data_IF_196895035863
#
_entry.id   IF_196895035863
#
_cell.length_a   1.000
_cell.length_b   1.000
_cell.length_c   1.000
_cell.angle_alpha   90.00
_cell.angle_beta   90.00
_cell.angle_gamma   90.00
#
_symmetry.space_group_name_H-M   'P 1'
#
loop_
_entity.id
_entity.type
_entity.pdbx_description
1 polymer ?
#
# COMPACT_ATOMS: atom_id res chain seq x y z
N UNK A 1 14.06 42.68 7.25
CA UNK A 1 13.10 42.15 8.36
C UNK A 1 12.27 40.86 8.39
N UNK A 2 13.00 40.17 9.83
CA UNK A 2 12.59 38.86 10.11
C UNK A 2 11.19 39.15 10.82
N UNK A 3 9.99 38.71 10.24
CA UNK A 3 9.22 38.88 11.57
C UNK A 3 8.99 37.65 12.59
N UNK A 4 9.09 38.57 13.42
CA UNK A 4 10.00 37.09 14.65
C UNK A 4 8.12 36.60 14.60
N UNK A 5 8.09 35.03 14.64
CA UNK A 5 6.99 34.10 14.55
C UNK A 5 6.79 34.15 15.98
N UNK A 6 5.30 34.52 16.08
CA UNK A 6 4.68 35.68 17.70
C UNK A 6 4.26 34.07 17.87
N UNK A 7 3.68 34.24 19.16
CA UNK A 7 2.88 32.88 20.15
C UNK A 7 2.04 32.00 19.71
N UNK A 8 1.29 32.94 18.12
CA UNK A 8 0.20 32.04 17.56
C UNK A 8 0.70 30.68 16.29
N UNK A 9 2.41 31.29 15.96
CA UNK A 9 3.43 30.46 14.92
C UNK A 9 3.61 29.22 15.53
N UNK A 10 3.89 29.45 17.15
CA UNK A 10 4.30 28.21 17.90
C UNK A 10 3.36 27.48 18.55
N UNK A 11 1.89 27.75 18.57
CA UNK A 11 1.01 27.19 18.91
C UNK A 11 0.80 26.35 17.65
N UNK A 12 0.48 26.80 16.28
CA UNK A 12 0.21 26.01 15.74
C UNK A 12 1.16 24.69 15.21
N UNK A 13 2.65 25.59 14.87
CA UNK A 13 3.20 24.25 14.85
C UNK A 13 3.20 23.35 15.71
N UNK A 14 3.15 23.81 17.22
CA UNK A 14 3.21 22.27 18.20
C UNK A 14 1.56 21.69 18.07
N UNK A 15 0.57 22.19 17.42
CA UNK A 15 -0.37 21.80 16.89
C UNK A 15 -0.11 20.79 16.18
N UNK A 16 0.18 20.75 14.76
CA UNK A 16 0.79 20.13 13.73
C UNK A 16 1.39 19.09 14.14
N UNK A 17 2.76 19.19 14.89
CA UNK A 17 3.53 18.00 15.31
C UNK A 17 2.97 17.36 15.95
N UNK A 18 1.72 17.71 17.18
CA UNK A 18 1.40 16.08 17.81
C UNK A 18 0.29 15.63 16.92
N UNK A 19 -0.44 16.09 16.08
CA UNK A 19 -1.67 15.89 15.45
C UNK A 19 -0.52 14.65 14.19
N UNK A 20 0.75 15.04 14.04
CA UNK A 20 1.19 14.06 12.78
C UNK A 20 1.84 13.17 14.05
N UNK A 21 2.41 13.05 14.90
CA UNK A 21 2.80 12.09 15.78
C UNK A 21 1.35 11.26 16.39
N UNK A 22 -0.08 11.95 16.95
CA UNK A 22 -0.98 11.33 16.70
C UNK A 22 -1.44 10.04 15.42
N UNK A 23 -1.19 10.42 14.77
CA UNK A 23 -2.25 10.25 13.08
C UNK A 23 -0.89 9.04 12.59
N UNK A 24 0.61 9.23 13.12
CA UNK A 24 1.53 7.69 13.03
C UNK A 24 1.52 6.38 13.48
N UNK A 25 0.71 7.42 14.97
CA UNK A 25 0.27 6.01 16.10
C UNK A 25 -0.65 5.43 15.70
N UNK A 26 -1.78 6.12 15.37
CA UNK A 26 -2.71 5.26 14.73
C UNK A 26 -2.67 4.64 13.57
N UNK A 27 -2.50 5.24 12.28
CA UNK A 27 -1.33 4.32 11.32
C UNK A 27 -0.73 2.97 11.59
N UNK A 28 0.69 3.25 12.44
CA UNK A 28 0.88 2.24 12.77
C UNK A 28 0.66 0.58 13.91
N UNK A 29 -0.46 1.23 14.33
CA UNK A 29 -1.57 0.49 15.47
C UNK A 29 -2.30 -0.36 14.92
N UNK A 30 -2.94 0.03 13.56
CA UNK A 30 -3.96 -0.39 12.60
C UNK A 30 -3.57 -1.62 11.67
N UNK A 31 -3.28 -2.67 12.17
CA UNK A 31 -3.14 -4.20 11.35
C UNK A 31 -3.78 -4.10 10.31
N UNK A 32 -4.59 -3.41 9.16
CA UNK A 32 -5.11 -3.72 8.20
C UNK A 32 -4.29 -2.67 7.05
N UNK A 33 -3.39 -1.71 7.61
CA UNK A 33 -3.09 -0.64 7.14
C UNK A 33 -1.72 -1.20 7.17
N UNK A 34 -1.22 -2.74 6.96
CA UNK A 34 0.25 -2.97 6.44
C UNK A 34 1.19 -2.14 6.00
N UNK A 35 0.44 -2.27 4.58
CA UNK A 35 0.69 -1.61 3.30
C UNK A 35 1.43 -0.19 3.42
N UNK A 36 1.12 0.49 4.82
CA UNK A 36 1.90 1.90 4.66
C UNK A 36 2.77 1.80 5.86
N UNK A 37 2.86 0.83 6.65
CA UNK A 37 3.67 0.80 7.86
C UNK A 37 5.08 1.28 7.34
N UNK A 38 5.86 1.77 8.43
CA UNK A 38 6.77 2.23 7.90
C UNK A 38 8.06 2.74 6.01
N UNK A 39 6.77 3.04 6.25
CA UNK A 39 7.04 4.36 4.70
C UNK A 39 7.95 5.35 5.12
N UNK A 40 9.33 4.98 4.77
CA UNK A 40 10.81 5.95 5.11
C UNK A 40 10.48 7.05 4.00
N UNK A 41 11.01 8.21 4.30
CA UNK A 41 10.81 9.47 3.75
C UNK A 41 12.15 10.35 3.89
N UNK A 42 12.59 10.35 2.58
CA UNK A 42 13.93 10.87 2.52
C UNK A 42 13.32 12.94 2.99
N UNK A 43 13.99 13.15 4.38
CA UNK A 43 13.82 14.56 4.38
C UNK A 43 14.92 15.65 4.77
N UNK A 44 14.45 16.85 4.63
CA UNK A 44 15.20 17.95 5.38
C UNK A 44 16.22 18.74 4.24
N UNK A 45 16.80 19.80 4.18
CA UNK A 45 17.25 20.54 2.99
C UNK A 45 18.83 19.95 2.40
N UNK A 46 18.80 18.90 3.25
CA UNK A 46 20.40 18.41 2.46
C UNK A 46 19.56 16.78 2.36
N UNK A 47 18.70 16.21 2.63
CA UNK A 47 18.38 14.56 2.44
C UNK A 47 18.89 13.84 3.24
N UNK A 48 19.57 14.28 4.18
CA UNK A 48 19.93 13.59 5.31
C UNK A 48 19.71 12.73 6.43
N UNK A 49 17.87 12.76 6.48
CA UNK A 49 17.78 11.95 7.49
C UNK A 49 16.13 11.58 6.90
N UNK A 50 15.71 10.40 7.43
CA UNK A 50 15.11 9.48 6.90
C UNK A 50 14.41 9.59 7.76
N UNK A 51 12.79 9.83 7.74
CA UNK A 51 11.80 9.60 8.78
C UNK A 51 10.39 8.96 8.31
N UNK A 52 9.51 8.08 9.12
CA UNK A 52 8.39 7.96 8.72
C UNK A 52 7.12 9.08 8.59
N UNK A 53 6.74 9.45 7.09
CA UNK A 53 5.81 11.03 7.31
C UNK A 53 4.66 10.41 7.06
N UNK A 54 3.72 10.61 7.81
CA UNK A 54 2.10 10.06 7.60
C UNK A 54 1.30 11.43 6.87
N UNK A 55 1.79 12.34 6.69
CA UNK A 55 0.95 12.95 5.61
C UNK A 55 1.87 13.41 4.46
N UNK A 56 1.61 12.50 3.29
CA UNK A 56 2.82 12.29 2.18
C UNK A 56 1.03 12.06 1.11
N UNK A 57 1.42 12.92 -0.08
CA UNK A 57 0.62 12.30 -1.09
C UNK A 57 1.48 11.27 -1.89
N UNK A 58 1.08 10.10 -2.11
CA UNK A 58 1.73 8.96 -2.56
C UNK A 58 1.48 8.81 -4.24
N UNK A 59 2.24 8.13 -4.12
CA UNK A 59 2.16 7.86 -5.79
C UNK A 59 1.29 7.14 -6.33
N UNK A 60 0.40 6.09 -5.80
CA UNK A 60 -0.61 5.52 -6.35
C UNK A 60 -1.97 6.26 -6.06
N UNK A 61 -2.01 7.08 -5.23
CA UNK A 61 -2.76 8.35 -5.61
C UNK A 61 -2.38 9.19 -6.68
N UNK A 62 -1.76 9.34 -7.28
CA UNK A 62 -1.72 10.29 -8.55
C UNK A 62 -1.38 9.64 -9.50
N UNK A 63 -1.54 8.11 -9.59
CA UNK A 63 -1.90 7.31 -11.26
C UNK A 63 -3.38 7.99 -11.92
N UNK A 64 -3.08 9.12 -13.03
CA UNK A 64 -4.12 9.65 -13.45
C UNK A 64 -5.49 8.72 -14.12
N UNK A 65 -5.29 7.47 -13.98
CA UNK A 65 -7.00 6.92 -14.62
C UNK A 65 -7.48 6.76 -12.69
N UNK A 66 -8.50 7.34 -12.94
CA UNK A 66 -9.70 7.19 -11.75
C UNK A 66 -9.66 5.82 -11.04
N UNK A 67 -10.17 5.23 -12.01
CA UNK A 67 -10.49 4.13 -11.81
C UNK A 67 -9.62 3.20 -11.22
N UNK A 68 -8.39 3.15 -11.78
CA UNK A 68 -7.19 2.24 -11.34
C UNK A 68 -6.23 3.12 -9.71
N UNK A 69 -6.65 4.36 -9.78
CA UNK A 69 -6.74 4.88 -8.91
C UNK A 69 -6.93 4.18 -7.53
N UNK A 70 -8.37 4.73 -7.23
CA UNK A 70 -9.35 3.87 -6.62
C UNK A 70 -9.26 2.51 -6.37
N UNK A 71 -8.45 1.86 -7.67
CA UNK A 71 -8.49 0.41 -7.11
C UNK A 71 -6.91 0.17 -6.27
N UNK A 72 -5.85 1.19 -6.73
CA UNK A 72 -4.56 1.11 -5.85
C UNK A 72 -4.74 1.21 -4.40
N UNK A 73 -6.03 2.59 -4.52
CA UNK A 73 -6.19 3.20 -2.99
C UNK A 73 -7.27 1.81 -1.80
N UNK A 74 -7.93 1.06 -2.84
CA UNK A 74 -8.57 0.55 -1.98
C UNK A 74 -7.54 -0.74 -1.37
N UNK A 75 -6.81 -1.21 -2.20
CA UNK A 75 -5.81 -2.01 -1.76
C UNK A 75 -4.97 -1.71 -0.67
N UNK A 76 -4.13 -0.40 -0.73
CA UNK A 76 -3.46 -0.09 0.25
C UNK A 76 -4.18 0.44 1.51
N UNK A 77 -5.27 0.72 1.30
CA UNK A 77 -6.32 1.18 2.62
C UNK A 77 -7.46 -0.05 3.37
N UNK A 78 -6.96 -1.51 2.61
CA UNK A 78 -8.09 -2.11 2.72
C UNK A 78 -9.79 -2.14 3.01
N UNK A 79 -9.87 -1.96 1.86
CA UNK A 79 -11.32 -1.34 1.47
C UNK A 79 -11.50 -2.57 0.29
N UNK A 80 -10.98 -3.22 0.01
CA UNK A 80 -11.02 -3.84 -1.05
C UNK A 80 -11.94 -5.38 -0.60
N UNK A 81 -12.22 -5.85 -1.49
CA UNK A 81 -13.16 -6.98 -1.19
C UNK A 81 -12.61 -8.56 -0.91
N UNK A 82 -11.38 -9.02 -0.70
CA UNK A 82 -10.49 -9.84 -0.58
C UNK A 82 -11.28 -10.52 0.49
N UNK A 83 -10.97 -11.32 0.44
CA UNK A 83 -11.34 -12.22 2.20
C UNK A 83 -10.57 -11.73 3.25
N UNK A 84 -9.36 -11.47 3.02
CA UNK A 84 -8.32 -11.06 4.11
C UNK A 84 -9.27 -9.80 5.02
N UNK A 85 -9.96 -8.91 4.42
CA UNK A 85 -10.96 -7.82 4.91
C UNK A 85 -12.23 -8.04 4.93
N UNK A 86 -12.99 -8.76 3.60
CA UNK A 86 -14.29 -9.34 3.80
C UNK A 86 -15.12 -10.36 4.80
N UNK A 87 -14.03 -11.47 5.47
CA UNK A 87 -14.81 -12.20 6.16
C UNK A 87 -13.45 -11.76 7.90
N UNK A 88 -12.90 -10.65 7.68
CA UNK A 88 -12.32 -10.05 8.95
C UNK A 88 -13.92 -9.69 9.77
N UNK A 89 -15.00 -9.18 9.21
CA UNK A 89 -16.45 -8.40 10.01
C UNK A 89 -17.56 -9.53 10.26
N UNK A 90 -17.70 -9.39 11.48
CA UNK A 90 -18.95 -10.36 11.55
C UNK A 90 -20.07 -9.40 10.88
N UNK A 91 -21.12 -9.86 9.71
CA UNK A 91 -21.71 -9.15 8.70
C UNK A 91 -23.04 -10.27 8.35
N UNK A 92 -24.34 -9.88 8.83
CA UNK A 92 -25.21 -10.35 8.77
C UNK A 92 -25.18 -11.87 9.29
N UNK A 93 -25.15 -11.93 10.69
CA UNK A 93 -25.27 -13.46 11.48
C UNK A 93 -24.50 -13.98 10.94
N UNK A 94 -23.48 -13.62 10.26
CA UNK A 94 -22.08 -14.39 9.97
C UNK A 94 -21.05 -14.07 10.86
N UNK A 95 -20.60 -15.07 11.70
CA UNK A 95 -19.15 -14.69 12.61
C UNK A 95 -17.77 -14.25 11.60
N UNK A 96 -16.93 -13.38 12.57
CA UNK A 96 -15.82 -13.30 11.69
C UNK A 96 -15.17 -14.35 11.96
N UNK A 97 -14.41 -14.95 10.50
CA UNK A 97 -13.65 -15.81 10.68
C UNK A 97 -12.07 -15.57 10.86
N UNK A 98 -11.11 -16.66 11.21
CA UNK A 98 -9.82 -16.65 11.74
C UNK A 98 -9.15 -16.34 10.64
N UNK A 99 -7.81 -15.76 10.72
CA UNK A 99 -7.32 -15.22 9.68
C UNK A 99 -6.58 -16.14 8.84
N UNK A 100 -6.27 -17.06 9.26
CA UNK A 100 -5.67 -18.26 8.78
C UNK A 100 -6.59 -18.92 7.90
N UNK A 101 -8.04 -19.15 8.00
CA UNK A 101 -8.95 -19.57 7.36
C UNK A 101 -10.06 -18.55 6.23
N UNK A 102 -9.48 -17.33 6.35
CA UNK A 102 -9.84 -16.38 4.82
C UNK A 102 -9.08 -16.43 3.73
N UNK A 103 -9.80 -17.95 3.20
CA UNK A 103 -9.00 -18.82 2.32
C UNK A 103 -8.76 -18.21 0.65
N UNK A 104 -7.75 -18.01 -0.28
CA UNK A 104 -8.20 -17.10 -1.63
C UNK A 104 -9.55 -17.63 -2.33
N UNK A 105 -10.16 -17.12 -2.90
CA UNK A 105 -11.31 -17.66 -3.54
C UNK A 105 -10.82 -18.21 -5.02
N UNK A 106 -9.65 -18.32 -5.31
CA UNK A 106 -8.77 -18.62 -6.51
C UNK A 106 -8.18 -19.88 -6.34
N UNK A 107 -7.37 -19.92 -5.24
CA UNK A 107 -6.58 -21.03 -5.23
C UNK A 107 -7.12 -22.24 -4.05
N UNK A 108 -7.78 -21.46 -3.59
CA UNK A 108 -8.22 -21.67 -1.71
C UNK A 108 -7.39 -22.62 -0.86
N UNK A 109 -5.90 -22.62 -1.12
CA UNK A 109 -4.47 -22.70 -0.10
C UNK A 109 -3.95 -22.02 0.27
N UNK A 110 -4.10 -20.68 0.21
CA UNK A 110 -3.45 -19.36 1.04
C UNK A 110 -4.73 -18.58 1.15
N UNK A 111 -4.23 -17.68 2.04
CA UNK A 111 -5.16 -16.48 2.86
C UNK A 111 -5.13 -15.48 1.78
N UNK A 112 -6.49 -15.20 1.34
CA UNK A 112 -6.75 -14.07 0.23
C UNK A 112 -5.91 -12.93 0.56
N UNK A 113 -4.92 -12.21 0.46
CA UNK A 113 -4.47 -10.96 0.59
C UNK A 113 -4.21 -10.17 -0.64
N UNK A 114 -3.96 -9.14 -0.65
CA UNK A 114 -3.18 -8.56 -1.62
C UNK A 114 -2.55 -8.97 -2.65
N UNK A 115 -1.02 -9.35 -1.96
CA UNK A 115 0.16 -9.59 -2.14
C UNK A 115 -0.27 -11.08 -2.77
N UNK A 116 -0.84 -11.89 -2.27
CA UNK A 116 -1.07 -13.37 -2.74
C UNK A 116 -1.41 -13.39 -4.16
N UNK A 117 -2.79 -12.26 -3.87
CA UNK A 117 -3.58 -11.93 -5.37
C UNK A 117 -3.04 -11.37 -6.15
N UNK A 118 -2.47 -10.86 -6.00
CA UNK A 118 -1.25 -10.00 -7.42
C UNK A 118 -0.29 -10.54 -7.37
N UNK A 119 0.77 -10.98 -6.89
CA UNK A 119 2.16 -11.49 -7.35
C UNK A 119 2.36 -12.84 -7.31
N UNK A 120 1.12 -13.77 -6.63
CA UNK A 120 1.58 -15.01 -6.91
C UNK A 120 0.47 -16.44 -7.27
N UNK A 121 -0.46 -15.67 -6.74
CA UNK A 121 -1.92 -16.98 -7.25
C UNK A 121 -2.05 -17.23 -8.13
N UNK A 122 -1.93 -18.54 -8.43
CA UNK A 122 -1.79 -19.48 -9.98
C UNK A 122 -3.46 -20.10 -9.79
N UNK A 123 -4.36 -19.91 -8.94
CA UNK A 123 -5.91 -20.27 -8.87
C UNK A 123 -6.74 -20.15 -9.99
N UNK A 124 -6.41 -19.15 -11.34
CA UNK A 124 -6.94 -19.33 -12.25
C UNK A 124 -5.96 -18.67 -13.36
N UNK A 125 -5.95 -19.91 -14.30
CA UNK A 125 -4.68 -19.08 -15.63
C UNK A 125 -4.93 -18.26 -16.38
N UNK A 126 -6.55 -17.49 -16.24
CA UNK A 126 -6.46 -16.22 -16.86
C UNK A 126 -5.68 -14.75 -16.17
N UNK A 127 -5.85 -15.08 -14.99
CA UNK A 127 -5.07 -13.64 -14.13
C UNK A 127 -3.83 -13.99 -13.88
N UNK A 128 -3.27 -15.75 -14.06
CA UNK A 128 -1.97 -16.04 -14.06
C UNK A 128 -1.52 -15.15 -15.28
N UNK A 129 -1.72 -15.65 -16.21
CA UNK A 129 -1.34 -15.13 -17.90
C UNK A 129 -1.72 -13.28 -17.86
N UNK A 130 -2.47 -12.73 -16.85
CA UNK A 130 -2.06 -11.30 -17.16
C UNK A 130 -1.11 -10.51 -16.18
N UNK A 131 -1.51 -11.48 -15.40
CA UNK A 131 0.11 -11.22 -14.09
C UNK A 131 1.10 -11.00 -15.13
N UNK A 132 1.50 -12.13 -15.65
CA UNK A 132 3.08 -12.63 -16.24
C UNK A 132 3.27 -11.45 -17.29
N UNK A 133 2.09 -11.06 -17.79
CA UNK A 133 2.15 -9.82 -18.96
C UNK A 133 2.40 -8.60 -18.02
N UNK A 134 1.94 -8.00 -16.76
CA UNK A 134 2.11 -6.85 -16.19
C UNK A 134 3.57 -7.12 -15.88
N UNK A 135 3.87 -8.21 -14.94
CA UNK A 135 4.66 -8.73 -14.92
C UNK A 135 6.48 -7.83 -15.46
N UNK A 136 5.80 -8.60 -17.03
CA UNK A 136 7.07 -7.65 -18.21
C UNK A 136 7.25 -7.02 -18.30
N UNK A 137 5.89 -6.13 -18.38
CA UNK A 137 5.96 -4.94 -18.71
C UNK A 137 6.76 -4.03 -17.77
N UNK A 138 6.20 -4.97 -16.34
CA UNK A 138 7.47 -4.29 -15.32
C UNK A 138 8.63 -4.13 -15.21
N UNK A 139 9.22 -5.56 -15.30
CA UNK A 139 10.68 -5.61 -15.56
C UNK A 139 11.33 -5.11 -16.59
N UNK A 140 10.39 -4.61 -17.58
CA UNK A 140 11.53 -3.93 -19.27
C UNK A 140 11.46 -2.58 -18.65
N UNK A 141 9.87 -1.82 -17.91
CA UNK A 141 10.38 -0.60 -17.14
C UNK A 141 11.34 -0.22 -16.30
N UNK A 142 11.29 -1.09 -15.50
CA UNK A 142 12.01 -1.27 -14.21
C UNK A 142 13.00 -2.41 -14.24
N UNK A 143 13.71 -3.02 -14.54
CA UNK A 143 14.95 -4.13 -14.32
C UNK A 143 14.96 -4.48 -12.89
N UNK A 144 15.27 -3.70 -11.90
CA UNK A 144 15.38 -3.91 -10.79
C UNK A 144 14.48 -4.26 -10.08
N UNK A 145 13.49 -4.45 -10.76
CA UNK A 145 11.68 -5.12 -9.32
C UNK A 145 12.17 -6.59 -9.73
N UNK A 146 13.02 -7.00 -10.53
CA UNK A 146 12.84 -8.59 -10.87
C UNK A 146 14.43 -9.26 -9.67
N UNK A 147 14.67 -8.14 -9.80
CA UNK A 147 16.14 -8.36 -8.40
C UNK A 147 15.23 -8.10 -7.40
N UNK A 148 14.22 -7.41 -7.27
CA UNK A 148 14.00 -7.05 -5.60
C UNK A 148 12.71 -7.91 -5.15
N UNK A 149 11.88 -9.19 -6.54
CA UNK A 149 11.18 -9.56 -6.55
C UNK A 149 11.28 -10.98 -5.52
N UNK A 150 12.97 -11.20 -5.55
CA UNK A 150 13.57 -12.96 -5.36
C UNK A 150 14.38 -12.49 -4.22
N UNK A 151 14.42 -11.04 -3.45
CA UNK A 151 14.98 -10.49 -2.76
C UNK A 151 14.37 -10.58 -1.17
N UNK A 152 13.09 -9.82 -1.47
CA UNK A 152 11.71 -9.17 -0.73
C UNK A 152 10.76 -10.20 -0.26
N UNK A 153 10.42 -10.17 0.50
CA UNK A 153 9.03 -10.79 1.25
C UNK A 153 7.62 -10.31 0.29
N UNK A 154 6.87 -10.79 -0.08
CA UNK A 154 5.81 -10.46 -1.28
C UNK A 154 5.22 -8.74 -0.62
N UNK A 155 5.06 -8.77 0.87
CA UNK A 155 4.63 -7.31 1.30
C UNK A 155 4.99 -6.10 1.12
N UNK A 156 6.62 -6.83 1.44
CA UNK A 156 7.79 -5.62 0.50
C UNK A 156 7.97 -5.32 -0.57
N UNK A 157 7.61 -6.44 -1.48
CA UNK A 157 7.74 -6.18 -2.85
C UNK A 157 6.40 -5.15 -3.32
N UNK A 158 4.85 -5.63 -2.69
CA UNK A 158 4.16 -4.76 -3.24
C UNK A 158 3.96 -3.84 -2.68
N UNK A 159 4.53 -3.67 -1.44
CA UNK A 159 4.82 -1.59 -0.93
C UNK A 159 6.01 -1.25 -2.09
N UNK A 160 7.03 -2.17 -2.61
CA UNK A 160 8.07 -1.15 -3.19
C UNK A 160 7.44 -0.44 -4.88
N UNK A 161 6.21 -1.69 -5.49
CA UNK A 161 5.95 -1.65 -6.62
C UNK A 161 4.62 -0.21 -6.35
N UNK A 162 3.98 0.07 -5.11
CA UNK A 162 3.27 1.07 -4.88
C UNK A 162 3.72 2.40 -4.68
N UNK A 163 5.23 2.69 -4.74
CA UNK A 163 5.99 3.80 -4.59
C UNK A 163 6.63 3.84 -6.14
N UNK A 164 6.26 3.04 -7.03
CA UNK A 164 6.58 3.35 -8.05
C UNK A 164 6.47 4.08 -9.41
N UNK A 165 6.42 5.21 -9.77
CA UNK A 165 5.86 6.36 -10.55
C UNK A 165 6.08 6.08 -11.88
N UNK A 166 6.62 5.36 -12.83
CA UNK A 166 7.00 4.65 -13.81
C UNK A 166 6.03 3.79 -14.56
N UNK A 167 5.73 2.76 -13.38
CA UNK A 167 4.77 1.52 -13.24
C UNK A 167 3.05 1.74 -12.89
N UNK A 168 3.26 2.94 -12.20
CA UNK A 168 1.99 2.93 -11.39
C UNK A 168 0.68 2.28 -12.06
N UNK A 169 0.69 2.84 -13.51
CA UNK A 169 -0.37 2.74 -14.34
C UNK A 169 -0.61 1.14 -14.74
N UNK A 170 0.72 0.67 -14.72
CA UNK A 170 0.64 -1.31 -14.66
C UNK A 170 0.17 -1.77 -13.44
N UNK A 171 0.57 -1.29 -12.73
CA UNK A 171 -0.03 -1.85 -11.13
C UNK A 171 -1.38 -1.45 -11.27
N UNK A 172 -2.14 -0.28 -11.30
CA UNK A 172 -3.40 0.16 -11.24
C UNK A 172 -4.27 -0.67 -12.20
N UNK A 173 -4.01 -1.16 -13.47
CA UNK A 173 -4.33 -1.77 -14.57
C UNK A 173 -4.77 -3.03 -14.33
N UNK A 174 -3.88 -3.51 -13.55
CA UNK A 174 -4.00 -5.05 -13.34
C UNK A 174 -4.88 -5.43 -12.09
N UNK A 175 -4.60 -4.37 -10.92
CA UNK A 175 -5.54 -4.60 -9.09
C UNK A 175 -6.51 -3.96 -9.89
N UNK A 176 -7.06 -3.12 -11.16
CA UNK A 176 -8.79 -2.46 -11.10
C UNK A 176 -9.19 -4.12 -12.12
#
# INVERSE_FOLDING_TARGET
MRISSGPFDLYTAEVEKVAETWLLQQLNSTAKLYLIHHRLEVVGKQRKKTLEVPLKMRIYLTCPVSKYRDALASVVFSTHKLAIERLRWADHGRRSIARDQRLCRLCTTAVETPEHVILECDGSGFISQLRLECMEKIHTAIPEARVLSQQRNLVQYLQWLLEQEKIVLLVGKFVY
#
